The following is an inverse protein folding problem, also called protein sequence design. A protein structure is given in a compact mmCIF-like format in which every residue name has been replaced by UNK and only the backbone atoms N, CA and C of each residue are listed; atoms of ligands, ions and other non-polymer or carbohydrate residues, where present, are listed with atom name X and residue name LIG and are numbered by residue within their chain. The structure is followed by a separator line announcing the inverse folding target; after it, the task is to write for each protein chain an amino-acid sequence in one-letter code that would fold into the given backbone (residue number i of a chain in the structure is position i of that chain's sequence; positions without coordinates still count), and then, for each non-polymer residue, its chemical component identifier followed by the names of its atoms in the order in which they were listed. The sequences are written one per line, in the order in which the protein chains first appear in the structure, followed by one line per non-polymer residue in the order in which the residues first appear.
data_IF_164070634110
#
_entry.id   IF_164070634110
#
_cell.length_a   1.000
_cell.length_b   1.000
_cell.length_c   1.000
_cell.angle_alpha   90.00
_cell.angle_beta   90.00
_cell.angle_gamma   90.00
#
_symmetry.space_group_name_H-M   'P 1'
#
loop_
_entity.id
_entity.type
_entity.pdbx_description
1 polymer ?
#
# COMPACT_ATOMS: atom_id res chain seq x y z
N UNK A 1 11.60 -60.08 34.36
CA UNK A 1 10.45 -59.57 33.46
C UNK A 1 10.33 -58.79 33.76
N UNK A 2 10.59 -57.59 33.37
CA UNK A 2 10.23 -56.19 33.77
C UNK A 2 8.52 -55.81 33.10
N UNK A 3 7.53 -55.68 33.77
CA UNK A 3 6.58 -54.93 33.62
C UNK A 3 6.47 -53.36 33.62
N UNK A 4 6.72 -53.08 32.91
CA UNK A 4 7.25 -51.60 32.64
C UNK A 4 5.10 -51.56 32.56
N UNK A 5 4.70 -50.89 33.68
CA UNK A 5 3.43 -50.53 34.00
C UNK A 5 3.49 -49.19 33.84
N UNK A 6 3.46 -48.80 32.60
CA UNK A 6 3.09 -46.95 32.14
C UNK A 6 1.91 -46.84 32.66
N UNK A 7 1.88 -46.00 33.82
CA UNK A 7 0.77 -45.58 34.15
C UNK A 7 -0.21 -44.68 33.21
N UNK A 8 -1.71 -45.56 33.48
CA UNK A 8 -2.99 -44.55 31.90
C UNK A 8 -2.42 -43.42 32.02
N UNK A 9 -2.43 -42.59 33.25
CA UNK A 9 -2.30 -40.73 33.71
C UNK A 9 -1.04 -40.79 32.80
N UNK A 10 -0.08 -41.10 32.85
CA UNK A 10 1.48 -41.03 31.91
C UNK A 10 0.98 -40.80 30.99
N UNK A 11 0.58 -41.93 29.96
CA UNK A 11 -0.29 -41.97 28.57
C UNK A 11 -1.22 -41.00 28.13
N UNK A 12 -2.01 -40.77 28.97
CA UNK A 12 -2.92 -39.65 28.64
C UNK A 12 -2.55 -38.10 28.42
N UNK A 13 -1.63 -37.82 29.88
CA UNK A 13 -0.66 -36.90 29.84
C UNK A 13 0.28 -36.64 28.46
N UNK A 14 0.70 -38.09 28.16
CA UNK A 14 1.27 -37.81 26.89
C UNK A 14 0.75 -37.63 25.61
N UNK A 15 0.15 -38.16 25.80
CA UNK A 15 -1.11 -37.76 24.22
C UNK A 15 -1.85 -36.05 23.90
N UNK A 16 -2.38 -36.30 25.05
CA UNK A 16 -2.52 -34.56 25.55
C UNK A 16 -1.35 -33.77 24.53
N UNK A 17 -0.02 -33.67 25.18
CA UNK A 17 0.95 -33.13 24.88
C UNK A 17 1.47 -33.37 23.14
N UNK A 18 1.11 -34.25 22.86
CA UNK A 18 1.11 -34.79 21.72
C UNK A 18 0.55 -34.30 20.77
N UNK A 19 -1.26 -34.15 20.90
CA UNK A 19 -2.39 -33.65 20.25
C UNK A 19 -2.18 -32.13 20.43
N UNK A 20 -1.55 -31.67 21.53
CA UNK A 20 -1.35 -29.39 21.40
C UNK A 20 -0.12 -29.52 20.71
N UNK A 21 1.06 -30.26 20.26
CA UNK A 21 2.22 -29.80 19.63
C UNK A 21 1.95 -30.50 18.03
N UNK A 22 1.05 -31.47 17.86
CA UNK A 22 0.34 -31.25 16.48
C UNK A 22 -0.29 -30.13 16.27
N UNK A 23 -1.27 -30.00 17.25
CA UNK A 23 -1.98 -28.53 16.75
C UNK A 23 -1.15 -27.39 16.42
N UNK A 24 -0.16 -26.98 17.10
CA UNK A 24 0.67 -25.74 17.12
C UNK A 24 1.45 -25.79 16.12
N UNK A 25 2.06 -27.09 15.37
CA UNK A 25 2.81 -27.50 13.97
C UNK A 25 1.78 -27.00 12.63
N UNK A 26 0.34 -27.25 13.08
CA UNK A 26 -0.22 -27.08 11.78
C UNK A 26 -1.59 -26.07 11.81
N UNK A 27 -0.94 -24.92 13.12
CA UNK A 27 -1.06 -23.61 13.18
C UNK A 27 0.31 -22.72 12.38
N UNK A 28 1.40 -23.10 12.76
CA UNK A 28 2.97 -22.74 12.68
C UNK A 28 2.57 -22.91 10.70
N UNK A 29 2.53 -24.39 10.37
CA UNK A 29 2.51 -24.65 8.63
C UNK A 29 1.54 -23.42 7.90
N UNK A 30 0.09 -23.30 8.99
CA UNK A 30 -0.87 -22.77 8.20
C UNK A 30 -0.21 -21.10 7.80
N UNK A 31 0.00 -20.57 8.70
CA UNK A 31 0.66 -19.01 8.69
C UNK A 31 2.24 -19.14 7.64
N UNK A 32 2.81 -20.34 7.73
CA UNK A 32 4.30 -20.11 6.99
C UNK A 32 3.43 -20.32 5.21
N UNK A 33 2.15 -21.14 5.28
CA UNK A 33 1.44 -21.43 3.60
C UNK A 33 1.27 -20.15 3.43
N UNK A 34 0.81 -19.49 4.31
CA UNK A 34 -0.33 -17.80 4.25
C UNK A 34 0.84 -16.84 3.59
N UNK A 35 1.73 -17.29 4.49
CA UNK A 35 3.00 -15.83 4.26
C UNK A 35 3.90 -16.33 3.11
N UNK A 36 3.75 -17.48 2.34
CA UNK A 36 4.46 -18.14 1.31
C UNK A 36 3.59 -17.52 -0.28
N UNK A 37 1.73 -17.83 0.11
CA UNK A 37 1.07 -17.44 -0.54
C UNK A 37 0.72 -15.83 -0.79
N UNK A 38 1.03 -15.16 -0.34
CA UNK A 38 0.93 -13.61 -0.15
C UNK A 38 2.34 -12.69 -1.01
N UNK A 39 3.48 -13.34 -0.72
CA UNK A 39 4.79 -13.19 -1.00
C UNK A 39 4.60 -13.98 -2.73
N UNK A 40 4.19 -14.88 -3.18
CA UNK A 40 3.62 -15.09 -4.34
C UNK A 40 2.90 -14.62 -5.25
N UNK A 41 1.98 -14.03 -4.41
CA UNK A 41 0.94 -13.21 -5.01
C UNK A 41 1.38 -11.33 -5.39
N UNK A 42 2.36 -11.14 -4.08
CA UNK A 42 2.96 -10.12 -3.97
C UNK A 42 4.04 -9.84 -5.68
N UNK A 43 5.04 -9.96 -5.25
CA UNK A 43 6.14 -10.88 -7.06
C UNK A 43 4.83 -10.80 -8.08
N UNK A 44 4.04 -11.51 -8.35
CA UNK A 44 3.30 -11.43 -9.62
C UNK A 44 2.66 -10.38 -9.94
N UNK A 45 2.40 -9.69 -8.81
CA UNK A 45 1.41 -7.74 -8.75
C UNK A 45 2.46 -7.10 -9.23
N UNK A 46 3.26 -7.13 -8.68
CA UNK A 46 5.09 -5.89 -8.83
C UNK A 46 5.14 -6.43 -10.78
N UNK A 47 5.24 -7.84 -10.78
CA UNK A 47 5.80 -7.91 -12.03
C UNK A 47 4.69 -7.69 -13.12
N UNK A 48 3.25 -7.62 -12.89
CA UNK A 48 2.47 -6.92 -14.03
C UNK A 48 2.86 -5.69 -13.90
N UNK A 49 2.41 -4.52 -12.69
CA UNK A 49 2.96 -3.22 -12.74
C UNK A 49 3.62 -2.83 -13.11
N UNK A 50 5.32 -3.48 -13.44
CA UNK A 50 6.18 -3.21 -14.12
C UNK A 50 6.14 -3.45 -15.48
N UNK A 51 5.49 -4.72 -15.78
CA UNK A 51 5.52 -5.02 -17.48
C UNK A 51 4.66 -3.83 -18.27
N UNK A 52 3.57 -3.41 -17.82
CA UNK A 52 2.35 -2.51 -18.50
C UNK A 52 3.71 -0.93 -19.00
N UNK A 53 3.86 -0.66 -17.86
CA UNK A 53 4.71 0.84 -18.78
C UNK A 53 6.23 0.11 -19.14
N UNK A 54 6.55 -0.67 -18.80
CA UNK A 54 7.58 -1.19 -19.72
C UNK A 54 7.43 -1.55 -20.89
N UNK A 55 6.48 -2.23 -21.47
CA UNK A 55 5.85 -2.32 -22.82
C UNK A 55 5.36 -1.44 -23.42
N UNK A 56 4.61 -0.36 -22.50
CA UNK A 56 3.72 0.82 -23.27
C UNK A 56 5.13 1.72 -23.76
N UNK A 57 6.41 2.37 -23.38
CA UNK A 57 7.41 2.52 -23.44
C UNK A 57 8.40 2.28 -24.60
N UNK A 58 8.16 0.80 -24.52
CA UNK A 58 8.87 -0.07 -25.78
C UNK A 58 8.40 0.23 -27.31
N UNK A 59 6.38 -0.24 -26.96
CA UNK A 59 6.04 0.35 -28.23
C UNK A 59 5.60 2.09 -28.49
N UNK A 60 6.00 2.87 -28.01
CA UNK A 60 6.84 4.44 -28.06
C UNK A 60 7.85 4.08 -28.97
N UNK A 61 8.46 3.94 -28.35
CA UNK A 61 10.35 3.99 -28.67
C UNK A 61 10.05 3.05 -29.76
N UNK A 62 9.84 1.78 -30.06
CA UNK A 62 10.17 1.26 -31.35
C UNK A 62 9.35 2.06 -32.53
N UNK A 63 8.17 2.53 -32.45
CA UNK A 63 7.09 2.77 -33.16
C UNK A 63 8.11 4.74 -33.83
N UNK A 64 8.34 4.86 -32.72
CA UNK A 64 9.59 6.27 -33.64
C UNK A 64 10.87 5.84 -34.22
N UNK A 65 11.34 4.84 -34.06
CA UNK A 65 12.50 4.24 -34.82
C UNK A 65 11.93 4.02 -36.25
N UNK A 66 10.75 2.89 -36.13
CA UNK A 66 10.44 2.65 -37.26
C UNK A 66 9.59 4.14 -38.12
N UNK A 67 9.66 5.52 -37.98
CA UNK A 67 9.40 6.43 -39.40
C UNK A 67 8.69 7.65 -38.39
N UNK A 68 8.27 7.40 -37.29
CA UNK A 68 7.35 8.26 -36.82
C UNK A 68 8.34 9.74 -36.28
N UNK A 69 9.81 9.52 -35.83
CA UNK A 69 10.68 10.25 -35.57
C UNK A 69 10.38 11.57 -36.61
N UNK A 70 10.20 11.52 -37.94
CA UNK A 70 9.97 12.38 -38.89
C UNK A 70 8.71 13.25 -38.72
N UNK A 71 7.39 12.79 -37.89
CA UNK A 71 6.43 13.43 -37.47
C UNK A 71 6.67 14.40 -36.36
N UNK A 72 6.64 15.64 -36.27
CA UNK A 72 6.78 16.49 -35.21
C UNK A 72 5.73 16.24 -34.06
N UNK A 73 4.70 16.22 -34.12
CA UNK A 73 3.35 15.98 -33.33
C UNK A 73 3.62 14.62 -32.50
N UNK A 74 3.68 13.94 -33.45
CA UNK A 74 3.51 12.27 -33.42
C UNK A 74 4.87 11.98 -32.46
N UNK A 75 6.05 12.18 -32.91
CA UNK A 75 7.27 12.32 -32.05
C UNK A 75 7.11 12.83 -30.79
N UNK A 76 7.06 14.25 -30.27
CA UNK A 76 6.73 14.77 -29.17
C UNK A 76 5.87 14.42 -28.12
N UNK A 77 4.69 13.61 -28.95
CA UNK A 77 3.53 12.70 -28.17
C UNK A 77 3.90 11.61 -27.38
N UNK A 78 4.80 11.03 -28.21
CA UNK A 78 5.17 9.62 -27.99
C UNK A 78 6.54 9.68 -26.62
N UNK A 79 7.37 10.63 -27.26
CA UNK A 79 8.10 11.07 -25.97
C UNK A 79 7.85 11.60 -24.48
N UNK A 80 6.82 12.00 -24.77
CA UNK A 80 5.83 12.63 -23.58
C UNK A 80 5.59 11.18 -22.76
N UNK A 81 5.25 10.64 -23.35
CA UNK A 81 4.11 9.25 -23.20
C UNK A 81 5.48 8.08 -22.74
N UNK A 82 6.15 8.06 -23.16
CA UNK A 82 7.61 7.30 -22.60
C UNK A 82 7.95 7.94 -21.53
N UNK A 83 8.01 9.34 -21.52
CA UNK A 83 8.62 9.91 -20.21
C UNK A 83 7.67 9.62 -19.01
N UNK A 84 6.88 9.49 -19.43
CA UNK A 84 5.53 9.16 -17.97
C UNK A 84 5.49 7.84 -17.51
N UNK A 85 5.72 7.15 -18.58
CA UNK A 85 6.35 5.96 -18.44
C UNK A 85 7.24 5.19 -17.52
N UNK A 86 8.43 6.20 -17.69
CA UNK A 86 9.76 6.03 -17.01
C UNK A 86 9.13 6.62 -15.41
N UNK A 87 8.76 7.51 -15.32
CA UNK A 87 7.94 8.28 -13.86
C UNK A 87 7.40 7.17 -12.99
N UNK A 88 6.61 6.92 -13.91
CA UNK A 88 5.63 5.47 -13.10
C UNK A 88 6.43 4.62 -12.77
N UNK A 89 7.15 3.41 -13.74
CA UNK A 89 8.40 2.93 -13.16
C UNK A 89 9.36 3.07 -12.15
N UNK A 90 9.67 4.50 -11.62
CA UNK A 90 10.46 5.26 -10.57
C UNK A 90 9.40 5.15 -9.48
N UNK A 91 8.54 5.41 -9.18
CA UNK A 91 7.07 5.33 -8.56
C UNK A 91 7.44 3.81 -7.91
N UNK A 92 6.73 2.83 -8.33
CA UNK A 92 6.66 1.73 -8.40
C UNK A 92 7.81 0.81 -7.42
N UNK A 93 9.35 1.32 -8.09
CA UNK A 93 10.67 1.24 -7.32
C UNK A 93 10.98 1.71 -6.05
N UNK A 94 10.14 2.59 -6.12
CA UNK A 94 10.56 3.53 -4.59
C UNK A 94 9.47 3.07 -3.86
N UNK A 95 8.16 2.95 -4.36
CA UNK A 95 7.27 1.82 -3.48
C UNK A 95 7.97 0.35 -2.96
N UNK A 96 8.43 -0.22 -3.88
CA UNK A 96 9.01 -1.88 -3.60
C UNK A 96 10.35 -1.61 -2.46
N UNK A 97 10.94 -0.84 -2.96
CA UNK A 97 12.10 -0.49 -2.15
C UNK A 97 11.84 -0.07 -0.58
N UNK A 98 10.56 1.15 -0.37
CA UNK A 98 10.05 1.27 0.74
C UNK A 98 9.79 0.07 1.35
N UNK A 99 8.89 -1.07 0.57
CA UNK A 99 8.09 -1.74 1.35
C UNK A 99 9.18 -3.17 2.11
N UNK A 100 10.55 -3.11 0.94
CA UNK A 100 11.33 -3.65 1.63
C UNK A 100 12.40 -3.65 2.97
N UNK A 101 12.57 -2.23 2.94
CA UNK A 101 13.00 -1.20 3.47
C UNK A 101 12.29 -1.84 5.30
N UNK A 102 10.85 -1.70 5.27
CA UNK A 102 9.88 -2.02 6.49
C UNK A 102 9.70 -3.34 6.62
N UNK A 103 9.33 -4.05 6.01
CA UNK A 103 9.99 -5.84 6.27
C UNK A 103 11.65 -6.39 6.83
N UNK A 104 12.28 -5.54 6.59
CA UNK A 104 13.49 -5.83 6.72
C UNK A 104 14.04 -5.06 8.18
N UNK A 105 12.95 -4.57 8.96
CA UNK A 105 13.07 -3.53 10.12
C UNK A 105 14.58 -2.29 9.85
N UNK A 106 14.89 -2.20 8.94
CA UNK A 106 15.73 -1.44 8.64
C UNK A 106 15.09 0.16 8.93
N UNK A 107 13.67 0.42 8.55
CA UNK A 107 13.71 1.66 8.65
C UNK A 107 12.38 1.70 10.17
N UNK A 108 13.30 2.28 10.95
CA UNK A 108 12.53 3.18 11.91
C UNK A 108 10.93 3.93 11.64
N UNK A 109 10.23 3.87 12.28
CA UNK A 109 9.24 4.73 12.25
C UNK A 109 9.45 5.97 13.24
N UNK A 110 9.75 7.31 12.21
CA UNK A 110 9.78 8.41 13.11
C UNK A 110 8.83 9.28 13.57
N UNK A 111 8.12 8.36 14.88
CA UNK A 111 7.12 9.25 15.22
C UNK A 111 7.06 10.81 15.90
N UNK A 112 6.60 11.33 15.73
CA UNK A 112 6.20 13.09 15.98
C UNK A 112 4.87 13.14 16.55
N UNK A 113 4.22 13.77 17.45
CA UNK A 113 2.98 15.03 17.88
C UNK A 113 2.72 15.86 16.70
N UNK A 114 1.43 15.18 15.73
CA UNK A 114 0.99 16.06 15.38
C UNK A 114 -0.22 16.50 15.01
N UNK A 115 -1.03 17.43 14.88
CA UNK A 115 -2.57 17.40 14.81
C UNK A 115 -3.40 17.08 13.44
N UNK A 116 -3.88 15.90 13.24
CA UNK A 116 -4.59 15.02 12.51
C UNK A 116 -4.86 16.30 11.03
N UNK A 117 -5.80 17.47 11.44
CA UNK A 117 -6.90 18.16 10.45
C UNK A 117 -5.84 18.90 9.46
N UNK A 118 -4.45 19.42 10.29
CA UNK A 118 -3.82 20.24 9.88
C UNK A 118 -2.78 19.33 8.37
N UNK A 119 -2.60 18.36 9.17
CA UNK A 119 -2.28 16.84 8.27
C UNK A 119 -3.43 16.63 6.92
N UNK A 120 -4.65 17.12 7.18
CA UNK A 120 -5.78 16.64 6.25
C UNK A 120 -5.51 17.79 5.54
N UNK A 121 -5.70 19.14 5.89
CA UNK A 121 -5.84 19.94 5.44
C UNK A 121 -5.04 20.40 4.54
N UNK A 122 -3.35 20.50 4.76
CA UNK A 122 -2.54 20.15 3.82
C UNK A 122 -2.18 19.43 2.76
N UNK A 123 -3.31 17.84 3.17
CA UNK A 123 -3.46 17.00 1.52
C UNK A 123 -4.66 17.68 0.65
N UNK A 124 -5.43 18.29 1.32
CA UNK A 124 -6.35 18.88 0.36
C UNK A 124 -5.35 19.95 -0.34
N UNK A 125 -4.92 21.35 0.10
CA UNK A 125 -4.22 22.15 -0.52
C UNK A 125 -3.41 21.32 -1.77
N UNK A 126 -2.78 20.42 -1.05
CA UNK A 126 -1.72 19.34 -2.41
C UNK A 126 -2.52 19.05 -3.16
N UNK A 127 -3.78 18.62 -2.99
CA UNK A 127 -4.65 17.67 -4.57
C UNK A 127 -5.57 19.26 -4.79
N UNK A 128 -5.92 20.61 -4.44
CA UNK A 128 -6.74 21.63 -5.37
C UNK A 128 -6.70 21.74 -6.63
N UNK A 129 -4.96 21.63 -7.24
CA UNK A 129 -5.18 21.46 -8.30
C UNK A 129 -5.83 20.51 -9.29
N UNK A 130 -6.18 19.01 -8.88
CA UNK A 130 -6.31 18.00 -9.72
C UNK A 130 -7.74 17.93 -8.89
N UNK A 131 -8.33 18.35 -8.22
CA UNK A 131 -10.08 18.52 -7.69
C UNK A 131 -10.71 19.50 -8.70
N UNK A 132 -9.94 21.04 -8.94
CA UNK A 132 -10.36 21.96 -9.97
C UNK A 132 -10.67 21.14 -11.54
N UNK A 133 -9.61 20.58 -11.56
CA UNK A 133 -9.42 19.47 -13.01
C UNK A 133 -10.29 18.64 -12.82
N UNK A 134 -10.67 17.71 -11.96
CA UNK A 134 -11.25 16.86 -12.35
C UNK A 134 -13.29 17.39 -11.68
N UNK A 135 -13.44 18.60 -11.41
CA UNK A 135 -15.15 18.87 -11.10
C UNK A 135 -15.42 18.70 -9.97
N UNK A 136 -14.19 18.34 -8.99
CA UNK A 136 -14.46 17.12 -7.80
C UNK A 136 -14.04 17.85 -6.41
N UNK A 137 -14.99 18.19 -5.45
CA UNK A 137 -14.41 18.69 -4.14
C UNK A 137 -14.39 17.71 -3.19
N UNK A 138 -12.82 18.36 -2.47
CA UNK A 138 -12.42 17.49 -0.66
C UNK A 138 -13.14 18.36 -0.30
N UNK A 139 -14.15 17.52 0.95
CA UNK A 139 -14.60 17.78 2.31
C UNK A 139 -14.21 17.32 3.47
N UNK A 140 -14.95 17.66 5.00
CA UNK A 140 -15.35 16.83 5.82
C UNK A 140 -16.26 16.57 5.84
N UNK A 141 -16.77 15.27 6.85
CA UNK A 141 -18.03 15.23 6.92
C UNK A 141 -18.86 15.91 7.78
N UNK A 142 -18.10 16.99 8.93
CA UNK A 142 -18.57 17.48 9.81
C UNK A 142 -17.53 18.56 9.77
N UNK A 143 -17.88 19.48 10.79
CA UNK A 143 -17.15 20.39 11.24
C UNK A 143 -16.62 19.97 12.38
N UNK A 144 -15.03 20.05 12.73
CA UNK A 144 -14.24 19.47 13.74
C UNK A 144 -14.07 20.75 14.53
N UNK A 145 -14.43 21.09 15.85
CA UNK A 145 -13.73 22.36 16.10
C UNK A 145 -12.83 21.90 17.31
N UNK A 146 -12.30 21.22 18.02
CA UNK A 146 -10.50 20.35 18.15
C UNK A 146 -10.14 19.93 17.68
N UNK A 147 -8.79 20.20 17.98
CA UNK A 147 -7.65 19.46 17.86
C UNK A 147 -7.24 17.95 18.27
N UNK A 148 -6.94 17.29 17.24
CA UNK A 148 -6.63 15.86 17.82
C UNK A 148 -5.52 15.46 17.33
N UNK A 149 -4.56 15.09 18.55
CA UNK A 149 -2.99 15.18 18.40
C UNK A 149 -2.69 13.17 18.30
N UNK A 150 -1.69 13.39 17.19
CA UNK A 150 -1.24 11.90 17.39
C UNK A 150 0.26 11.68 17.59
N UNK A 151 0.59 10.52 17.57
CA UNK A 151 1.99 10.52 18.07
C UNK A 151 2.10 9.31 16.93
N UNK A 152 2.88 9.94 15.81
CA UNK A 152 3.03 8.67 14.88
C UNK A 152 3.79 9.40 13.35
N UNK A 153 4.33 8.47 12.44
CA UNK A 153 5.10 9.27 10.91
C UNK A 153 3.99 10.22 10.14
N UNK A 154 4.61 11.56 10.69
CA UNK A 154 4.03 12.63 9.91
C UNK A 154 3.76 12.35 8.34
N UNK A 155 4.94 11.84 8.07
CA UNK A 155 5.18 11.92 6.48
C UNK A 155 4.41 10.41 5.90
N UNK A 156 4.71 9.63 6.88
CA UNK A 156 4.03 8.14 5.88
C UNK A 156 2.55 8.53 6.49
N UNK A 157 1.74 8.99 7.23
CA UNK A 157 0.68 9.41 7.37
C UNK A 157 -0.25 10.28 6.37
N UNK A 158 1.06 11.39 5.63
CA UNK A 158 0.36 12.19 4.88
C UNK A 158 0.69 11.58 3.28
N UNK A 159 1.47 10.72 3.20
CA UNK A 159 1.65 9.66 1.75
C UNK A 159 0.16 8.80 2.01
N UNK A 160 -0.23 7.98 2.78
CA UNK A 160 -1.06 7.49 2.94
C UNK A 160 -2.58 8.24 2.57
N UNK A 161 -2.24 9.37 3.24
CA UNK A 161 -3.47 10.48 2.91
C UNK A 161 -3.88 10.13 1.50
N UNK A 162 -2.46 11.04 1.03
CA UNK A 162 -2.43 11.35 -0.61
C UNK A 162 -2.66 10.50 -1.47
N UNK A 163 -2.66 9.22 -1.58
CA UNK A 163 -2.68 7.87 -2.01
C UNK A 163 -4.32 7.96 -2.06
N UNK A 164 -4.99 7.88 -0.66
CA UNK A 164 -6.38 7.78 -0.77
C UNK A 164 -6.85 8.43 -1.23
N UNK A 165 -6.63 9.92 -1.23
CA UNK A 165 -7.51 11.32 -2.02
C UNK A 165 -6.97 11.15 -3.77
N UNK A 166 -5.91 10.88 -4.04
CA UNK A 166 -5.82 10.80 -5.42
C UNK A 166 -6.33 9.72 -6.00
N UNK A 167 -6.44 8.15 -5.42
CA UNK A 167 -7.56 7.07 -5.36
C UNK A 167 -9.05 7.75 -5.59
N UNK A 168 -9.87 7.83 -4.72
CA UNK A 168 -10.92 8.50 -5.22
C UNK A 168 -11.13 9.52 -6.13
N UNK A 169 -10.19 10.75 -6.25
CA UNK A 169 -10.47 11.83 -7.38
C UNK A 169 -10.09 10.88 -8.66
N UNK A 170 -9.25 9.96 -9.36
CA UNK A 170 -9.23 9.34 -10.61
C UNK A 170 -10.14 7.88 -10.74
N UNK A 171 -10.71 6.77 -9.64
CA UNK A 171 -12.02 6.33 -9.61
C UNK A 171 -12.88 7.15 -9.58
N UNK A 172 -13.17 7.91 -8.72
CA UNK A 172 -14.48 8.77 -8.36
C UNK A 172 -15.74 9.22 -9.31
N UNK A 173 -16.08 9.57 -9.42
CA UNK A 173 -17.55 10.13 -10.47
C UNK A 173 -17.42 11.59 -10.68
N UNK A 174 -17.24 12.09 -12.07
CA UNK A 174 -17.25 13.18 -12.49
C UNK A 174 -18.16 14.15 -11.33
N UNK A 175 -17.91 15.64 -11.32
CA UNK A 175 -18.56 16.28 -10.15
C UNK A 175 -18.95 16.05 -8.84
N UNK A 176 -18.42 14.94 -8.53
CA UNK A 176 -18.36 13.77 -7.05
C UNK A 176 -17.76 15.00 -6.08
N UNK A 177 -17.83 14.61 -5.19
CA UNK A 177 -17.05 14.80 -3.86
C UNK A 177 -16.29 13.57 -2.92
N UNK A 178 -14.95 14.02 -2.44
CA UNK A 178 -14.59 13.01 -1.09
C UNK A 178 -14.59 13.47 -0.57
N UNK A 179 -15.23 12.88 0.83
CA UNK A 179 -15.64 13.10 2.38
C UNK A 179 -14.32 12.42 3.41
N UNK A 180 -13.92 13.06 4.11
CA UNK A 180 -13.06 12.31 4.96
C UNK A 180 -13.60 12.56 6.31
N UNK A 181 -13.41 11.76 7.06
CA UNK A 181 -14.52 11.59 8.59
C UNK A 181 -12.99 11.22 9.66
N UNK A 182 -13.38 11.42 10.76
CA UNK A 182 -12.10 11.33 12.10
C UNK A 182 -13.15 10.72 13.18
N UNK A 183 -12.67 9.55 12.90
CA UNK A 183 -13.24 8.80 14.34
C UNK A 183 -12.42 8.57 15.51
N UNK A 184 -12.74 8.52 16.44
CA UNK A 184 -11.67 8.40 17.77
C UNK A 184 -12.52 7.06 18.18
N UNK A 185 -11.41 6.37 18.77
CA UNK A 185 -12.13 4.84 19.01
C UNK A 185 -10.54 4.20 20.37
N UNK A 186 -10.91 4.43 22.17
CA UNK A 186 -10.44 4.04 23.15
C UNK A 186 -9.17 4.42 22.36
N UNK A 187 -7.89 4.15 21.83
CA UNK A 187 -6.71 4.75 21.41
C UNK A 187 -5.98 4.96 20.13
N UNK A 188 -7.07 4.89 19.11
CA UNK A 188 -6.72 4.78 17.66
C UNK A 188 -7.63 6.05 16.63
N UNK A 189 -7.01 6.19 15.80
CA UNK A 189 -7.82 7.18 14.84
C UNK A 189 -8.31 6.42 13.74
N UNK A 190 -9.80 6.50 13.20
CA UNK A 190 -9.76 6.15 11.95
C UNK A 190 -10.22 7.32 10.91
#
# INVERSE_FOLDING_TARGET
ILKDTYDEKDLEKLTLNLIQKARERTSEIKVLKDQENYRREFLGNISHELKTPLFTIQGYILTLVEGAMKDKNVREKYLKRAAKGVERLIAIVKDLDLITQFESGIKTVDKTDFNVFDLIDNTFELMQFETEKNTTSLKYDKDYSEPIFVNADQERILQVLTNLVVNSLKYGTKNGFTKVSVEEFDNCLL
#
